data_IF_393955116644
#
_entry.id   IF_393955116644
#
_cell.length_a   1.000
_cell.length_b   1.000
_cell.length_c   1.000
_cell.angle_alpha   90.00
_cell.angle_beta   90.00
_cell.angle_gamma   90.00
#
_symmetry.space_group_name_H-M   'P 1'
#
loop_
_entity.id
_entity.type
_entity.pdbx_description
1 polymer ?
#
# COMPACT_ATOMS: atom_id res chain seq x y z
N UNK A 1 0.94 28.48 2.15
CA UNK A 1 2.13 29.12 1.80
C UNK A 1 2.17 29.87 2.81
N UNK A 2 3.74 30.36 2.97
CA UNK A 2 4.34 31.42 4.22
C UNK A 2 4.14 32.65 3.35
N UNK A 3 4.59 32.85 2.00
CA UNK A 3 4.52 34.18 1.49
C UNK A 3 3.65 34.23 0.57
N UNK A 4 3.25 35.42 0.64
CA UNK A 4 1.90 35.67 -0.27
C UNK A 4 1.86 35.35 -2.17
N UNK A 5 3.16 35.65 -2.24
CA UNK A 5 3.46 35.32 -3.43
C UNK A 5 3.42 34.06 -3.83
N UNK A 6 3.50 33.46 -2.84
CA UNK A 6 4.07 31.85 -3.43
C UNK A 6 2.67 30.98 -3.86
N UNK A 7 1.24 31.88 -3.68
CA UNK A 7 -0.02 31.49 -3.46
C UNK A 7 -0.11 31.46 -5.54
N UNK A 8 0.58 32.07 -5.82
CA UNK A 8 0.40 32.02 -7.79
C UNK A 8 0.73 30.60 -7.82
N UNK A 9 1.88 29.79 -7.27
CA UNK A 9 1.42 28.58 -7.87
C UNK A 9 0.84 27.33 -7.53
N UNK A 10 -0.24 27.68 -6.56
CA UNK A 10 -1.71 27.12 -6.53
C UNK A 10 -2.76 27.49 -8.09
N UNK A 11 -3.00 28.61 -7.95
CA UNK A 11 -3.71 28.94 -9.12
C UNK A 11 -2.98 28.25 -10.57
N UNK A 12 -1.88 28.11 -11.08
CA UNK A 12 -1.42 27.70 -11.63
C UNK A 12 -1.71 26.25 -11.89
N UNK A 13 -1.29 25.64 -11.01
CA UNK A 13 -1.72 24.21 -10.54
C UNK A 13 -3.21 24.25 -10.49
N UNK A 14 -3.74 24.70 -10.48
CA UNK A 14 -5.36 24.61 -10.32
C UNK A 14 -6.03 25.00 -12.06
N UNK A 15 -5.42 26.29 -12.81
CA UNK A 15 -5.45 26.00 -14.00
C UNK A 15 -5.24 25.18 -15.07
N UNK A 16 -4.25 24.45 -15.04
CA UNK A 16 -3.36 23.22 -15.28
C UNK A 16 -4.40 21.91 -15.00
N UNK A 17 -4.92 21.76 -14.25
CA UNK A 17 -6.16 20.97 -13.96
C UNK A 17 -7.76 21.10 -14.04
N UNK A 18 -7.58 22.28 -15.16
CA UNK A 18 -9.28 22.93 -15.51
C UNK A 18 -9.78 23.43 -14.83
N UNK A 19 -9.64 24.19 -13.67
CA UNK A 19 -10.36 24.64 -13.31
C UNK A 19 -10.58 26.20 -13.23
N UNK A 20 -11.78 26.00 -13.57
CA UNK A 20 -12.04 27.92 -14.76
C UNK A 20 -11.61 28.85 -13.54
N UNK A 21 -12.39 28.57 -12.18
CA UNK A 21 -12.41 29.71 -11.23
C UNK A 21 -10.77 29.89 -10.37
N UNK A 22 -9.62 29.26 -11.03
CA UNK A 22 -8.77 29.58 -10.09
C UNK A 22 -8.18 31.11 -9.85
N UNK A 23 -8.59 32.15 -10.37
CA UNK A 23 -8.29 33.24 -10.30
C UNK A 23 -8.90 34.28 -9.71
N UNK A 24 -10.50 33.91 -9.11
CA UNK A 24 -11.35 34.00 -8.45
C UNK A 24 -10.93 33.70 -7.28
N UNK A 25 -10.38 32.83 -6.62
CA UNK A 25 -10.32 32.18 -5.64
C UNK A 25 -9.62 32.82 -4.25
N UNK A 26 -10.28 33.12 -3.32
CA UNK A 26 -9.76 33.93 -2.15
C UNK A 26 -8.03 33.52 -1.95
N UNK A 27 -7.09 34.34 -2.30
CA UNK A 27 -6.15 34.31 -1.69
C UNK A 27 -5.72 33.50 -0.33
N UNK A 28 -4.82 32.04 -0.47
CA UNK A 28 -4.85 31.26 0.51
C UNK A 28 -2.94 31.07 0.92
N UNK A 29 -2.75 32.23 2.35
CA UNK A 29 -1.22 31.74 2.62
C UNK A 29 -1.45 32.16 4.34
N UNK A 30 -0.65 32.12 5.26
CA UNK A 30 -0.78 32.32 6.70
C UNK A 30 -0.44 33.68 7.11
N UNK A 31 -1.32 34.26 7.35
CA UNK A 31 -1.23 35.38 8.06
C UNK A 31 -1.56 35.29 9.74
N UNK A 32 -0.58 36.09 9.94
CA UNK A 32 -0.24 36.45 11.50
C UNK A 32 -1.50 37.30 12.00
N UNK A 33 -1.65 37.26 13.36
CA UNK A 33 -2.39 38.01 13.98
C UNK A 33 -2.88 39.05 13.49
N UNK A 34 -1.90 40.55 13.38
CA UNK A 34 -1.91 41.86 12.80
C UNK A 34 -2.43 41.73 11.02
N UNK A 35 -1.76 41.14 10.65
CA UNK A 35 -2.34 41.12 9.25
C UNK A 35 -3.57 40.66 9.14
N UNK A 36 -4.28 39.71 10.07
CA UNK A 36 -5.69 39.37 10.12
C UNK A 36 -6.51 40.56 11.15
N UNK A 37 -5.76 41.25 11.87
CA UNK A 37 -6.54 42.38 12.05
C UNK A 37 -6.32 43.69 11.43
N UNK A 38 -5.73 43.56 10.32
CA UNK A 38 -5.31 44.69 8.95
C UNK A 38 -6.40 44.41 8.20
N UNK A 39 -6.48 43.15 8.29
CA UNK A 39 -7.87 42.51 6.99
C UNK A 39 -8.89 42.72 7.45
N UNK A 40 -9.60 42.74 8.54
CA UNK A 40 -10.93 43.15 9.08
C UNK A 40 -10.83 43.86 9.42
N UNK A 41 -9.82 45.38 9.38
CA UNK A 41 -9.89 46.75 9.74
C UNK A 41 -11.81 47.48 9.59
N UNK A 42 -11.99 47.27 8.37
CA UNK A 42 -13.62 47.32 7.91
C UNK A 42 -14.60 47.30 8.97
N UNK A 43 -14.51 46.39 10.08
CA UNK A 43 -14.93 46.00 10.81
C UNK A 43 -15.47 47.49 11.82
N UNK A 44 -14.12 48.30 11.86
CA UNK A 44 -13.49 48.75 13.31
C UNK A 44 -12.80 48.11 14.26
N UNK A 45 -11.93 48.55 15.06
CA UNK A 45 -10.73 47.71 16.05
C UNK A 45 -11.63 47.00 16.79
N UNK A 46 -12.73 47.63 17.61
CA UNK A 46 -13.33 46.98 18.57
C UNK A 46 -13.96 45.09 17.98
N UNK A 47 -15.05 45.37 16.81
CA UNK A 47 -14.81 44.31 16.21
C UNK A 47 -14.20 43.46 15.51
N UNK A 48 -12.89 44.02 14.89
CA UNK A 48 -12.11 43.22 14.12
C UNK A 48 -11.37 42.05 15.62
N UNK A 49 -11.31 42.96 16.64
CA UNK A 49 -10.49 41.92 17.56
C UNK A 49 -11.62 41.01 18.16
N UNK A 50 -12.73 41.19 18.07
CA UNK A 50 -13.73 40.44 18.42
C UNK A 50 -13.21 38.71 17.30
N UNK A 51 -13.88 38.77 16.44
CA UNK A 51 -13.56 38.44 15.08
C UNK A 51 -12.24 37.54 14.97
N UNK A 52 -11.18 38.23 15.32
CA UNK A 52 -9.52 37.53 14.85
C UNK A 52 -9.14 37.03 16.16
N UNK A 53 -9.31 37.39 17.38
CA UNK A 53 -8.95 36.75 18.79
C UNK A 53 -10.14 36.55 19.72
N UNK A 54 -10.80 37.04 20.15
CA UNK A 54 -11.60 36.86 21.17
C UNK A 54 -12.25 35.64 21.22
N UNK A 55 -13.31 35.31 19.48
CA UNK A 55 -13.93 34.75 19.38
C UNK A 55 -13.20 33.16 18.49
N UNK A 56 -12.03 33.31 18.33
CA UNK A 56 -11.07 32.08 17.92
C UNK A 56 -10.90 31.53 18.88
N UNK A 57 -10.08 32.36 20.28
CA UNK A 57 -10.03 31.92 22.17
C UNK A 57 -10.77 30.96 22.33
N UNK A 58 -12.29 31.62 22.06
CA UNK A 58 -13.80 30.83 22.88
C UNK A 58 -13.77 29.47 22.19
N UNK A 59 -13.83 29.58 20.86
CA UNK A 59 -14.00 28.55 20.54
C UNK A 59 -12.43 27.21 20.67
N UNK A 60 -11.45 27.67 20.55
CA UNK A 60 -10.57 26.80 21.27
C UNK A 60 -10.54 26.27 22.25
N UNK A 61 -11.09 27.02 23.36
CA UNK A 61 -11.03 26.85 25.14
C UNK A 61 -12.45 26.00 25.35
N UNK A 62 -13.15 25.68 24.50
CA UNK A 62 -14.47 24.80 24.30
C UNK A 62 -13.77 23.40 23.31
N UNK A 63 -12.35 23.22 22.84
CA UNK A 63 -11.56 21.82 22.30
C UNK A 63 -11.06 20.93 23.23
N UNK A 64 -11.72 19.88 23.61
CA UNK A 64 -11.29 18.85 24.89
C UNK A 64 -10.09 17.92 24.21
N UNK A 65 -9.04 17.45 24.71
CA UNK A 65 -8.19 16.57 24.39
C UNK A 65 -8.91 15.40 24.36
N UNK A 66 -8.92 14.74 22.84
CA UNK A 66 -9.67 13.60 23.12
C UNK A 66 -8.72 12.25 22.03
N UNK A 67 -8.54 11.40 22.17
CA UNK A 67 -8.01 10.69 21.69
C UNK A 67 -9.17 9.65 20.78
N UNK A 68 -9.64 10.17 19.15
CA UNK A 68 -10.74 9.54 18.54
C UNK A 68 -10.27 7.87 17.74
N UNK A 69 -9.22 7.73 18.10
CA UNK A 69 -8.70 6.36 17.54
C UNK A 69 -8.33 5.54 18.86
N UNK A 70 -8.66 4.32 19.00
CA UNK A 70 -8.03 3.33 20.33
C UNK A 70 -6.55 3.37 19.77
N UNK A 71 -5.68 3.45 21.19
CA UNK A 71 -4.74 2.81 21.04
C UNK A 71 -4.46 1.36 20.90
N UNK A 72 -3.48 0.85 19.95
CA UNK A 72 -3.69 -0.64 19.77
C UNK A 72 -4.51 -1.40 18.22
N UNK A 73 -4.06 -2.11 17.83
CA UNK A 73 -4.35 -2.74 16.62
C UNK A 73 -4.95 -4.04 16.97
N UNK A 74 -6.29 -4.10 16.41
CA UNK A 74 -7.70 -4.75 16.35
C UNK A 74 -8.20 -5.49 15.11
N UNK A 75 -6.68 -6.63 14.76
CA UNK A 75 -7.02 -7.59 13.44
C UNK A 75 -8.50 -8.42 14.27
N UNK A 76 -9.54 -8.86 13.28
CA UNK A 76 -10.75 -9.73 13.50
C UNK A 76 -9.56 -11.26 13.88
N UNK A 77 -10.89 -11.89 14.50
CA UNK A 77 -9.97 -13.30 14.57
C UNK A 77 -10.83 -14.20 14.16
N UNK A 78 -9.71 -15.38 13.09
CA UNK A 78 -10.19 -16.29 12.30
C UNK A 78 -9.94 -17.67 12.90
N UNK A 79 -10.31 -18.51 13.68
CA UNK A 79 -9.83 -19.66 14.30
C UNK A 79 -8.90 -20.56 13.31
N UNK A 80 -7.81 -20.75 13.62
CA UNK A 80 -6.79 -21.98 12.95
C UNK A 80 -6.03 -21.14 11.59
N UNK A 81 -6.13 -19.56 11.71
CA UNK A 81 -5.82 -19.03 10.51
C UNK A 81 -4.08 -19.20 10.29
N UNK A 82 -3.29 -19.45 11.33
CA UNK A 82 -1.86 -19.59 11.15
C UNK A 82 -1.59 -21.57 10.29
N UNK A 83 -2.44 -22.33 10.74
CA UNK A 83 -2.57 -23.03 9.95
C UNK A 83 -3.02 -23.45 8.64
N UNK A 84 -4.01 -22.79 8.26
CA UNK A 84 -4.92 -22.50 7.44
C UNK A 84 -3.85 -21.45 6.26
N UNK A 85 -3.06 -20.76 6.62
CA UNK A 85 -1.93 -19.61 5.91
C UNK A 85 -0.96 -21.30 5.31
N UNK A 86 -0.78 -21.66 6.31
CA UNK A 86 0.34 -22.57 6.24
C UNK A 86 0.20 -23.85 4.82
N UNK A 87 -0.84 -24.34 5.75
CA UNK A 87 -1.27 -25.21 4.46
C UNK A 87 -1.33 -24.74 2.96
N UNK A 88 -2.42 -23.85 3.10
CA UNK A 88 -2.26 -23.07 1.68
C UNK A 88 -1.04 -23.29 0.99
N UNK A 89 -0.24 -22.56 1.52
CA UNK A 89 0.89 -21.79 1.04
C UNK A 89 1.63 -23.42 0.49
N UNK A 90 1.97 -24.39 1.43
CA UNK A 90 2.87 -25.33 1.12
C UNK A 90 1.80 -26.52 0.49
N UNK A 91 0.45 -26.48 0.02
CA UNK A 91 -0.18 -27.13 -0.56
C UNK A 91 0.20 -27.37 -2.33
N UNK A 92 0.34 -25.27 -2.21
CA UNK A 92 0.08 -24.42 -3.53
C UNK A 92 1.86 -24.63 -4.26
N UNK A 93 2.38 -24.98 -3.02
CA UNK A 93 4.24 -24.81 -3.26
C UNK A 93 4.59 -26.25 -3.61
N UNK A 94 3.81 -27.35 -3.19
CA UNK A 94 4.19 -28.73 -3.71
C UNK A 94 3.39 -29.28 -5.35
N UNK A 95 2.13 -28.37 -5.47
CA UNK A 95 1.39 -28.53 -6.18
C UNK A 95 2.13 -27.93 -8.04
N UNK A 96 3.07 -26.54 -7.19
CA UNK A 96 4.27 -25.66 -8.53
C UNK A 96 5.05 -26.84 -8.46
N UNK A 97 6.11 -26.94 -7.34
CA UNK A 97 7.19 -27.29 -7.15
C UNK A 97 7.59 -28.54 -6.92
N UNK A 98 6.49 -29.81 -6.98
CA UNK A 98 6.79 -31.00 -6.31
C UNK A 98 6.39 -31.40 -4.97
N UNK A 99 7.15 -32.69 -5.08
CA UNK A 99 7.00 -33.01 -3.16
C UNK A 99 8.24 -32.58 -2.85
N UNK A 100 9.19 -32.75 -3.34
CA UNK A 100 10.46 -32.16 -2.92
C UNK A 100 10.88 -30.62 -3.38
N UNK A 101 10.23 -29.86 -2.19
CA UNK A 101 10.81 -28.73 -2.86
C UNK A 101 12.17 -27.95 -2.99
N UNK A 102 12.68 -27.23 -3.58
CA UNK A 102 13.92 -26.47 -3.75
C UNK A 102 13.94 -25.55 -2.89
N UNK A 103 15.54 -25.81 -2.07
CA UNK A 103 15.70 -25.04 -0.73
C UNK A 103 15.68 -23.81 -0.74
N UNK A 104 15.57 -22.93 -2.04
CA UNK A 104 15.13 -21.83 -2.40
C UNK A 104 14.00 -21.32 -2.02
N UNK A 105 12.94 -22.38 -2.10
CA UNK A 105 11.35 -22.04 -1.95
C UNK A 105 11.03 -22.42 -0.87
N UNK A 106 11.87 -23.12 -0.25
CA UNK A 106 11.07 -23.94 0.94
C UNK A 106 11.91 -22.97 2.03
N UNK A 107 12.93 -22.79 2.18
CA UNK A 107 13.64 -21.57 2.72
C UNK A 107 13.24 -20.26 2.75
N UNK A 108 12.48 -19.87 1.41
CA UNK A 108 11.57 -18.31 1.65
C UNK A 108 10.26 -18.62 2.00
N UNK A 109 9.73 -19.41 1.73
CA UNK A 109 8.12 -19.85 2.73
C UNK A 109 8.21 -19.78 3.62
N UNK A 110 9.46 -20.87 4.20
CA UNK A 110 8.96 -20.90 5.93
C UNK A 110 9.91 -18.92 6.53
N UNK A 111 11.08 -18.76 6.05
CA UNK A 111 11.07 -17.35 6.69
C UNK A 111 9.83 -15.94 6.73
N UNK A 112 9.13 -15.77 5.58
CA UNK A 112 7.77 -15.27 5.74
C UNK A 112 6.72 -16.16 6.42
N UNK A 113 6.20 -17.00 6.41
CA UNK A 113 5.36 -17.45 7.11
C UNK A 113 5.74 -17.32 8.58
N UNK A 114 6.85 -17.91 8.94
CA UNK A 114 7.16 -17.37 10.32
C UNK A 114 6.96 -15.91 10.70
N UNK A 115 7.68 -14.96 9.96
CA UNK A 115 7.28 -13.57 10.17
C UNK A 115 5.79 -12.83 10.37
N UNK A 116 5.01 -13.70 9.73
CA UNK A 116 3.33 -13.19 9.25
C UNK A 116 2.71 -13.84 10.38
N UNK A 117 2.83 -14.83 10.88
CA UNK A 117 2.12 -15.51 12.36
C UNK A 117 3.02 -15.21 13.25
N UNK A 118 4.19 -14.99 13.43
CA UNK A 118 4.41 -14.60 14.46
C UNK A 118 4.27 -12.94 14.58
N UNK A 119 4.33 -12.38 13.69
CA UNK A 119 3.65 -10.53 14.33
C UNK A 119 1.64 -10.77 14.04
N UNK A 120 1.16 -11.87 13.85
CA UNK A 120 -0.41 -11.87 13.97
C UNK A 120 -0.92 -11.43 13.16
N UNK A 121 -0.29 -11.39 11.39
CA UNK A 121 -1.13 -11.10 10.40
C UNK A 121 -1.21 -12.07 9.68
N UNK A 122 -1.22 -13.52 9.51
CA UNK A 122 -2.12 -15.14 9.21
C UNK A 122 -3.90 -14.41 8.85
N UNK A 123 -4.32 -13.73 9.73
CA UNK A 123 -5.65 -13.50 9.48
C UNK A 123 -5.87 -12.97 8.35
N UNK A 124 -5.01 -11.89 8.07
CA UNK A 124 -4.95 -10.61 7.17
C UNK A 124 -4.73 -11.69 5.67
N UNK A 125 -4.24 -12.28 5.58
CA UNK A 125 -3.45 -12.93 4.15
C UNK A 125 -4.80 -13.74 3.94
N UNK A 126 -5.41 -14.54 5.14
CA UNK A 126 -6.45 -15.44 4.68
C UNK A 126 -8.05 -14.47 4.23
N UNK A 127 -7.91 -13.39 4.86
CA UNK A 127 -8.91 -12.15 4.30
C UNK A 127 -8.32 -12.01 3.19
N UNK A 128 -7.44 -11.62 2.75
CA UNK A 128 -6.96 -11.24 1.27
C UNK A 128 -7.01 -12.33 0.29
N UNK A 129 -6.78 -13.47 0.47
CA UNK A 129 -6.89 -14.82 0.19
C UNK A 129 -8.60 -14.95 -0.41
N UNK A 130 -9.29 -15.10 0.32
CA UNK A 130 -10.70 -15.23 0.27
C UNK A 130 -11.59 -13.76 -0.56
N UNK A 131 -11.51 -12.65 -0.24
CA UNK A 131 -11.55 -11.76 -1.18
C UNK A 131 -11.01 -11.35 -2.46
N UNK A 132 -9.87 -12.08 -2.52
CA UNK A 132 -9.33 -12.77 -4.47
C UNK A 132 -9.71 -13.72 -4.80
N UNK A 133 -9.96 -14.57 -4.34
CA UNK A 133 -10.21 -16.35 -4.99
C UNK A 133 -11.99 -15.69 -5.03
N UNK A 134 -12.51 -14.69 -3.96
CA UNK A 134 -13.85 -14.54 -4.91
C UNK A 134 -14.46 -14.12 -5.85
N UNK A 135 -13.51 -12.72 -5.85
CA UNK A 135 -13.61 -12.06 -7.30
C UNK A 135 -13.49 -12.91 -8.39
N UNK A 136 -12.28 -13.83 -8.55
CA UNK A 136 -11.47 -14.50 -9.55
C UNK A 136 -13.23 -15.67 -10.06
N UNK A 137 -13.67 -15.97 -8.65
CA UNK A 137 -14.74 -16.82 -9.36
C UNK A 137 -15.71 -15.99 -9.87
N UNK A 138 -16.18 -14.87 -9.17
CA UNK A 138 -17.09 -13.73 -10.24
C UNK A 138 -16.38 -13.33 -11.66
N UNK A 139 -14.98 -13.79 -11.98
CA UNK A 139 -15.07 -13.31 -13.13
C UNK A 139 -14.17 -11.35 -13.34
N UNK A 140 -13.91 -11.29 -12.05
CA UNK A 140 -13.34 -10.11 -12.19
C UNK A 140 -11.79 -10.07 -11.66
N UNK A 141 -10.70 -9.42 -12.53
CA UNK A 141 -9.42 -9.30 -12.22
C UNK A 141 -9.18 -8.21 -10.94
N UNK A 142 -8.05 -9.14 -10.36
CA UNK A 142 -7.76 -8.79 -9.13
C UNK A 142 -6.17 -8.04 -9.40
N UNK A 143 -5.79 -7.10 -9.70
CA UNK A 143 -4.03 -6.84 -9.78
C UNK A 143 -3.72 -6.77 -8.69
N UNK A 144 -2.34 -6.83 -8.26
CA UNK A 144 -1.75 -7.01 -7.05
C UNK A 144 -0.72 -5.23 -7.46
N UNK A 145 -0.79 -4.46 -6.13
CA UNK A 145 -0.32 -3.20 -5.95
C UNK A 145 0.31 -2.70 -4.83
N UNK A 146 1.69 -2.32 -4.71
CA UNK A 146 2.66 -2.29 -3.74
C UNK A 146 3.27 -3.02 -3.67
N UNK A 147 3.58 -3.49 -2.28
CA UNK A 147 4.31 -4.43 -1.99
C UNK A 147 4.62 -6.05 -1.56
N UNK A 148 2.90 -6.08 -1.97
CA UNK A 148 2.47 -7.43 -1.76
C UNK A 148 2.89 -8.81 -2.87
N UNK A 149 3.42 -7.71 -4.37
CA UNK A 149 4.24 -8.62 -5.08
C UNK A 149 5.78 -9.55 -5.16
N UNK A 150 6.42 -8.24 -3.68
CA UNK A 150 7.49 -8.79 -3.13
C UNK A 150 7.19 -10.57 -1.90
N UNK A 151 6.10 -10.59 -2.08
CA UNK A 151 5.71 -11.68 -0.94
C UNK A 151 4.98 -12.85 -1.41
N UNK A 152 6.46 -13.56 -1.42
CA UNK A 152 6.18 -15.45 -1.94
C UNK A 152 4.79 -16.28 -1.33
N UNK A 153 5.22 -15.33 0.11
CA UNK A 153 3.64 -16.45 0.69
C UNK A 153 2.22 -15.97 0.11
N UNK A 154 2.12 -14.70 -0.36
CA UNK A 154 0.98 -14.21 -1.05
C UNK A 154 0.98 -14.61 -2.53
N UNK A 155 1.93 -15.12 -3.31
CA UNK A 155 2.41 -16.09 -4.63
C UNK A 155 1.30 -17.08 -4.12
N UNK A 156 2.24 -17.68 -2.91
CA UNK A 156 1.71 -19.13 -3.22
C UNK A 156 0.02 -19.48 -2.28
N UNK A 157 -0.50 -18.27 -1.37
CA UNK A 157 -1.45 -17.77 -1.28
C UNK A 157 -2.73 -17.84 -2.26
N UNK A 158 -2.36 -17.27 -3.30
CA UNK A 158 -3.16 -17.06 -4.75
C UNK A 158 -3.36 -15.43 -4.46
N UNK A 159 -2.85 -14.39 -3.52
CA UNK A 159 -3.31 -12.95 -3.35
C UNK A 159 -2.70 -12.44 -4.32
N UNK A 160 -1.40 -13.08 -5.09
CA UNK A 160 -1.26 -12.59 -6.21
C UNK A 160 -0.75 -13.44 -7.49
N UNK A 161 -0.74 -12.66 -8.46
CA UNK A 161 0.05 -13.58 -9.68
C UNK A 161 1.85 -13.52 -9.73
N UNK A 162 2.18 -12.36 -8.89
CA UNK A 162 3.83 -12.25 -9.21
C UNK A 162 4.88 -13.15 -8.34
N UNK A 163 5.43 -13.55 -9.18
CA UNK A 163 6.71 -14.41 -7.77
C UNK A 163 7.69 -13.81 -7.70
N UNK A 164 8.13 -13.75 -6.84
CA UNK A 164 9.39 -12.65 -6.43
C UNK A 164 10.80 -13.33 -6.26
N UNK A 165 10.65 -14.77 -6.39
CA UNK A 165 11.64 -15.62 -6.87
C UNK A 165 12.88 -14.98 -7.60
N UNK A 166 14.09 -15.45 -7.83
CA UNK A 166 14.64 -15.35 -9.34
C UNK A 166 13.89 -15.65 -10.20
N UNK A 167 14.27 -15.54 -11.28
CA UNK A 167 13.85 -15.71 -12.70
C UNK A 167 14.28 -17.57 -12.73
N UNK A 168 13.46 -17.77 -12.97
CA UNK A 168 13.37 -19.70 -13.56
C UNK A 168 12.33 -20.30 -14.02
N UNK A 169 13.02 -21.12 -14.72
CA UNK A 169 12.04 -22.46 -15.46
C UNK A 169 11.64 -23.61 -14.34
N UNK A 170 10.01 -23.71 -14.86
CA UNK A 170 9.59 -25.19 -14.43
C UNK A 170 8.97 -25.87 -15.05
N UNK A 171 9.68 -26.95 -15.45
CA UNK A 171 8.49 -28.67 -16.50
C UNK A 171 7.42 -28.33 -15.78
N UNK A 172 6.33 -28.08 -16.29
CA UNK A 172 4.92 -28.15 -15.49
C UNK A 172 4.41 -29.72 -15.37
N UNK A 173 5.36 -30.91 -16.39
CA UNK A 173 4.82 -32.47 -16.15
C UNK A 173 5.52 -32.97 -14.59
N UNK A 174 7.11 -33.10 -14.92
CA UNK A 174 8.35 -33.33 -13.84
C UNK A 174 8.42 -32.68 -12.74
N UNK A 175 7.81 -31.61 -12.44
CA UNK A 175 8.40 -30.21 -11.76
C UNK A 175 9.72 -30.32 -11.58
N UNK A 176 10.48 -30.24 -12.19
CA UNK A 176 11.91 -29.79 -12.33
C UNK A 176 12.50 -28.49 -12.63
N UNK A 177 12.95 -27.96 -12.13
CA UNK A 177 13.52 -26.65 -11.44
C UNK A 177 14.58 -26.20 -11.77
N UNK A 178 14.95 -24.93 -12.99
CA UNK A 178 15.93 -24.62 -12.62
C UNK A 178 15.75 -23.37 -12.53
N UNK A 179 16.98 -22.89 -11.63
CA UNK A 179 17.84 -21.66 -11.23
C UNK A 179 18.73 -21.63 -11.75
N UNK A 180 19.57 -22.30 -12.00
CA UNK A 180 21.32 -21.83 -12.08
C UNK A 180 21.83 -22.16 -13.58
N UNK A 181 21.29 -22.48 -14.76
CA UNK A 181 21.83 -23.04 -16.18
C UNK A 181 22.18 -21.89 -16.56
N UNK A 182 23.47 -21.95 -17.25
CA UNK A 182 24.11 -20.74 -17.97
C UNK A 182 22.85 -19.54 -18.90
N UNK A 183 21.83 -20.87 -19.40
CA UNK A 183 20.71 -19.28 -19.78
C UNK A 183 19.79 -19.01 -18.87
N UNK A 184 19.28 -19.09 -17.65
CA UNK A 184 19.27 -18.59 -16.35
C UNK A 184 19.90 -17.30 -16.09
N UNK A 185 21.22 -17.41 -16.05
CA UNK A 185 22.06 -16.77 -15.36
C UNK A 185 22.24 -15.50 -16.89
N UNK A 186 22.37 -15.85 -18.14
CA UNK A 186 22.06 -14.74 -19.06
C UNK A 186 21.08 -14.07 -18.61
N UNK A 187 20.06 -14.44 -19.06
CA UNK A 187 18.96 -13.60 -18.58
C UNK A 187 18.73 -12.93 -17.58
N UNK A 188 19.11 -13.35 -16.47
CA UNK A 188 18.79 -12.56 -15.20
C UNK A 188 20.07 -11.24 -14.79
N UNK A 189 21.03 -11.55 -15.93
CA UNK A 189 22.17 -10.89 -15.92
C UNK A 189 21.92 -9.40 -16.72
N UNK A 190 20.87 -9.77 -17.96
CA UNK A 190 20.32 -8.55 -18.49
C UNK A 190 19.05 -8.16 -17.98
N UNK A 191 19.12 -8.33 -16.92
CA UNK A 191 17.52 -7.62 -16.15
C UNK A 191 16.40 -8.04 -16.03
N UNK A 192 16.00 -9.31 -17.15
CA UNK A 192 15.05 -10.16 -17.51
C UNK A 192 14.16 -10.40 -16.54
N UNK A 193 12.66 -9.93 -16.55
CA UNK A 193 12.29 -10.88 -15.10
C UNK A 193 11.54 -12.60 -15.85
N UNK A 194 10.76 -13.14 -15.10
CA UNK A 194 10.49 -14.30 -15.72
C UNK A 194 9.43 -13.79 -16.98
N UNK A 195 8.83 -13.24 -16.85
CA UNK A 195 7.70 -13.07 -17.79
C UNK A 195 8.59 -13.00 -19.13
N UNK A 196 9.86 -12.22 -19.40
CA UNK A 196 10.53 -11.60 -20.34
C UNK A 196 11.20 -12.59 -20.92
N UNK A 197 11.44 -13.56 -20.40
CA UNK A 197 12.24 -14.56 -20.13
C UNK A 197 11.79 -15.94 -21.51
N UNK A 198 12.64 -16.35 -22.64
CA UNK A 198 11.59 -16.89 -23.49
C UNK A 198 11.21 -18.10 -23.03
N UNK A 199 9.71 -18.68 -23.20
CA UNK A 199 9.02 -19.74 -23.21
C UNK A 199 10.40 -21.35 -23.35
N UNK A 200 10.81 -21.60 -22.73
CA UNK A 200 11.60 -23.08 -22.24
C UNK A 200 12.28 -23.44 -23.32
N UNK A 201 13.57 -24.13 -23.22
CA UNK A 201 14.54 -25.25 -23.82
C UNK A 201 13.06 -25.93 -24.85
#
# INVERSE_FOLDING_TARGET
FMDPQDEIYRRIIMTGKGFDDADEQAPLFLRTTEEMLEEFSYLGSEKAEEVVITNPRKISDLVEKISPIRAGKFPPVIEDSDKTLRRICYDRAHEIYGEELPEIVSARLERELNSIISNGYAVMYIIAQKLVWDSNDHGYLVGSRGSVGSSFAATMSGITEVNPLPAHYICPECHFVDFDSEQVQKYAKMGMSGFDMPDAY
#
